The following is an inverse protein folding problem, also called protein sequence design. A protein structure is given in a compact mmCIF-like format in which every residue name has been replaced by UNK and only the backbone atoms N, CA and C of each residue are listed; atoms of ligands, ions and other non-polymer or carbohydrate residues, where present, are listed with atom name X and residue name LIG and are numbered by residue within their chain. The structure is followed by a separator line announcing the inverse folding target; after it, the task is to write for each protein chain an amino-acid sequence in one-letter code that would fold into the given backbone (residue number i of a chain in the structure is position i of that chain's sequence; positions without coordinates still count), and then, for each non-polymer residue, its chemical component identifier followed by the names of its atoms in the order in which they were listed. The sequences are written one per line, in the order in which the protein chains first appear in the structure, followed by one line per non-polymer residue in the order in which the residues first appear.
data_IF_083028093439
#
_entry.id   IF_083028093439
#
_cell.length_a   1.000
_cell.length_b   1.000
_cell.length_c   1.000
_cell.angle_alpha   90.00
_cell.angle_beta   90.00
_cell.angle_gamma   90.00
#
_symmetry.space_group_name_H-M   'P 1'
#
loop_
_entity.id
_entity.type
_entity.pdbx_description
1 polymer ?
#
# COMPACT_ATOMS: atom_id res chain seq x y z
N UNK A 1 9.42 22.27 -26.06
CA UNK A 1 8.75 21.07 -25.73
C UNK A 1 7.36 20.88 -26.99
N UNK A 2 7.42 19.64 -27.55
CA UNK A 2 6.25 19.47 -28.33
C UNK A 2 5.48 18.54 -27.40
N UNK A 3 4.22 19.29 -27.13
CA UNK A 3 2.75 18.18 -26.67
C UNK A 3 2.27 17.24 -27.88
N UNK A 4 1.67 16.46 -27.58
CA UNK A 4 1.42 15.54 -27.71
C UNK A 4 0.31 14.78 -27.29
N UNK A 5 -0.99 14.99 -27.99
CA UNK A 5 -2.30 14.24 -27.37
C UNK A 5 -2.20 12.71 -28.11
N UNK A 6 -2.69 11.64 -27.19
CA UNK A 6 -2.58 10.53 -27.73
C UNK A 6 -3.92 10.09 -27.40
N UNK A 7 -4.89 9.83 -28.15
CA UNK A 7 -6.08 8.83 -27.52
C UNK A 7 -5.34 7.25 -27.17
N UNK A 8 -5.62 7.03 -25.51
CA UNK A 8 -5.51 5.61 -25.46
C UNK A 8 -6.53 5.14 -24.97
N UNK A 9 -6.67 3.78 -25.72
CA UNK A 9 -7.98 3.17 -25.83
C UNK A 9 -8.06 2.11 -24.30
N UNK A 10 -9.34 2.22 -23.88
CA UNK A 10 -9.71 1.39 -22.77
C UNK A 10 -9.38 0.68 -22.16
N UNK A 11 -8.79 0.47 -21.41
CA UNK A 11 -7.79 -0.50 -21.09
C UNK A 11 -8.89 -1.80 -20.88
N UNK A 12 -8.00 -3.30 -20.94
CA UNK A 12 -9.04 -4.39 -20.92
C UNK A 12 -9.26 -4.91 -19.27
N UNK A 13 -10.07 -5.09 -18.73
CA UNK A 13 -10.37 -5.84 -17.66
C UNK A 13 -9.59 -6.89 -17.65
N UNK A 14 -8.99 -6.92 -15.75
CA UNK A 14 -8.19 -8.13 -15.50
C UNK A 14 -8.74 -8.44 -15.00
N UNK A 15 -8.11 -9.81 -14.53
CA UNK A 15 -7.98 -10.61 -13.20
C UNK A 15 -8.45 -10.26 -11.62
N UNK A 16 -9.00 -10.47 -11.71
CA UNK A 16 -9.58 -10.18 -10.23
C UNK A 16 -8.12 -10.35 -9.48
N UNK A 17 -7.48 -9.02 -8.60
CA UNK A 17 -6.35 -9.18 -8.06
C UNK A 17 -6.08 -7.61 -7.94
N UNK A 18 -6.83 -7.84 -6.10
CA UNK A 18 -7.09 -6.27 -5.31
C UNK A 18 -5.54 -6.88 -4.36
N UNK A 19 -5.08 -5.88 -4.50
CA UNK A 19 -3.98 -5.58 -3.83
C UNK A 19 -3.37 -3.91 -2.74
N UNK A 20 -3.13 -4.47 -1.45
CA UNK A 20 -3.23 -3.54 -0.75
C UNK A 20 -1.61 -2.81 -0.63
N UNK A 21 -1.56 -1.60 -0.50
CA UNK A 21 -0.08 -1.24 -0.41
C UNK A 21 -0.37 -0.25 0.84
N UNK A 22 0.85 -0.69 1.61
CA UNK A 22 1.30 0.06 3.07
C UNK A 22 2.38 1.10 2.98
N UNK A 23 2.66 2.29 2.97
CA UNK A 23 2.98 3.39 2.71
C UNK A 23 4.45 3.45 4.04
N UNK A 24 5.74 3.24 3.50
CA UNK A 24 6.36 3.71 4.90
C UNK A 24 7.44 4.62 4.36
N UNK A 25 8.53 5.19 5.60
CA UNK A 25 9.43 5.70 5.42
C UNK A 25 10.94 4.66 5.42
N UNK A 26 10.47 4.01 5.97
CA UNK A 26 11.54 2.36 5.99
C UNK A 26 11.84 1.67 5.35
N UNK A 27 10.71 0.95 4.29
CA UNK A 27 10.35 0.47 2.96
C UNK A 27 9.42 1.38 2.72
N UNK A 28 9.59 2.53 1.24
CA UNK A 28 8.38 3.03 1.11
C UNK A 28 7.24 2.37 0.19
N UNK A 29 6.94 0.83 0.13
CA UNK A 29 5.67 0.38 -0.04
C UNK A 29 5.89 -0.96 0.66
N UNK A 30 5.01 -1.72 1.35
CA UNK A 30 4.74 -2.97 1.22
C UNK A 30 3.59 -3.80 0.57
N UNK A 31 3.51 -4.50 -0.51
CA UNK A 31 2.00 -4.70 -0.99
C UNK A 31 1.58 -5.98 -0.49
N UNK A 32 0.58 -6.70 -0.62
CA UNK A 32 0.05 -7.59 0.09
C UNK A 32 0.50 -8.78 -0.82
N UNK A 33 0.89 -8.73 -1.36
CA UNK A 33 1.33 -10.11 -2.52
C UNK A 33 2.61 -10.44 -1.79
N UNK A 34 3.62 -9.69 -1.00
CA UNK A 34 4.79 -10.24 -0.32
C UNK A 34 5.64 -8.66 -0.77
N UNK A 35 5.19 -7.89 -1.48
CA UNK A 35 6.38 -7.40 -2.50
C UNK A 35 6.82 -5.81 -1.45
N UNK A 36 8.16 -6.22 -1.28
CA UNK A 36 8.61 -4.60 -0.85
C UNK A 36 9.36 -3.77 -1.76
N UNK A 37 9.06 -2.49 -1.16
CA UNK A 37 9.95 -1.81 -2.12
C UNK A 37 10.89 -0.46 -1.42
N UNK A 38 11.76 -0.84 -0.96
CA UNK A 38 13.29 -0.13 -0.64
C UNK A 38 12.51 1.66 -0.95
N UNK A 39 13.32 2.28 0.33
CA UNK A 39 12.85 3.99 0.46
C UNK A 39 14.55 3.90 0.28
N UNK A 40 14.93 4.91 -1.03
CA UNK A 40 16.25 4.85 -1.27
C UNK A 40 17.16 6.12 -0.66
N UNK A 41 15.62 7.18 0.37
CA UNK A 41 16.19 8.02 1.38
C UNK A 41 17.48 9.00 0.79
N UNK A 42 17.02 10.05 -0.40
CA UNK A 42 18.52 9.87 -1.65
C UNK A 42 18.54 11.16 -0.93
N UNK A 43 17.72 12.48 -0.10
CA UNK A 43 18.67 13.28 0.62
C UNK A 43 19.28 12.58 1.82
N UNK A 44 19.10 11.69 2.88
CA UNK A 44 19.57 11.49 3.88
C UNK A 44 21.27 10.90 3.74
N UNK A 45 21.21 9.75 2.81
CA UNK A 45 22.10 9.43 2.09
C UNK A 45 23.24 10.10 1.54
N UNK A 46 22.98 11.13 1.34
CA UNK A 46 24.19 12.49 0.46
C UNK A 46 24.26 13.62 1.33
N UNK A 47 23.59 13.54 2.79
CA UNK A 47 23.58 14.92 3.20
C UNK A 47 24.58 15.24 3.43
N UNK A 48 25.58 14.73 3.54
CA UNK A 48 27.40 15.41 4.43
C UNK A 48 27.56 16.13 2.89
N UNK A 49 27.38 15.57 1.42
CA UNK A 49 27.83 16.61 0.05
C UNK A 49 26.77 17.63 0.32
N UNK A 50 25.79 17.31 0.48
CA UNK A 50 24.69 18.76 0.54
C UNK A 50 25.56 19.74 1.31
N UNK A 51 25.50 19.56 2.53
CA UNK A 51 26.12 20.49 3.48
C UNK A 51 27.71 21.35 3.42
N UNK A 52 28.32 20.23 2.42
CA UNK A 52 29.82 20.43 1.92
C UNK A 52 29.64 21.84 0.65
N UNK A 53 28.59 21.00 -0.31
CA UNK A 53 28.35 22.49 -0.79
C UNK A 53 27.72 23.53 -0.80
N UNK A 54 26.78 23.27 0.23
CA UNK A 54 25.79 24.46 0.80
C UNK A 54 26.93 25.38 1.71
N UNK A 55 28.16 24.98 2.26
CA UNK A 55 28.92 25.96 2.85
C UNK A 55 29.89 26.68 1.80
N UNK A 56 30.52 25.64 0.66
CA UNK A 56 31.50 26.29 -0.04
C UNK A 56 30.25 27.48 -1.12
N UNK A 57 28.92 27.76 -1.25
CA UNK A 57 28.22 27.98 -1.75
C UNK A 57 28.38 30.07 -0.68
N UNK A 58 27.95 29.60 0.71
CA UNK A 58 27.97 30.19 1.81
C UNK A 58 28.73 31.32 1.89
N UNK A 59 30.34 30.67 1.35
CA UNK A 59 31.56 31.40 1.90
C UNK A 59 31.91 31.73 0.59
N UNK A 60 31.55 32.03 -0.94
CA UNK A 60 31.84 32.77 -1.90
C UNK A 60 31.00 33.80 -2.18
N UNK A 61 32.13 34.86 -2.46
CA UNK A 61 31.40 36.26 -2.26
C UNK A 61 30.53 36.64 -3.63
N UNK A 62 29.29 37.10 -2.72
CA UNK A 62 28.25 38.01 -3.46
C UNK A 62 28.58 38.49 -5.06
N UNK A 63 27.97 38.10 -6.22
CA UNK A 63 28.27 38.36 -7.46
C UNK A 63 29.40 37.70 -8.38
N UNK A 64 30.18 36.76 -7.25
CA UNK A 64 31.33 36.63 -8.21
C UNK A 64 30.96 35.36 -9.40
N UNK A 65 31.86 35.22 -10.03
CA UNK A 65 31.48 33.94 -11.55
C UNK A 65 32.12 32.65 -10.26
N UNK A 66 32.84 32.39 -9.41
CA UNK A 66 33.05 31.34 -8.58
C UNK A 66 31.82 31.42 -7.36
N UNK A 67 31.01 32.26 -7.05
CA UNK A 67 29.52 31.63 -6.63
C UNK A 67 28.43 31.12 -7.47
N UNK A 68 28.57 31.73 -9.03
CA UNK A 68 27.92 30.99 -9.76
C UNK A 68 28.10 29.57 -10.52
N UNK A 69 29.25 29.20 -10.02
CA UNK A 69 30.13 27.95 -10.31
C UNK A 69 29.42 27.36 -9.11
N UNK A 70 29.36 27.65 -7.76
CA UNK A 70 29.14 27.03 -6.29
C UNK A 70 27.24 26.86 -6.63
N UNK A 71 26.83 27.83 -6.54
CA UNK A 71 25.25 27.57 -6.98
C UNK A 71 25.35 26.47 -7.63
N UNK A 72 25.68 26.88 -8.99
CA UNK A 72 25.44 25.62 -10.32
C UNK A 72 25.47 24.09 -9.47
N UNK A 73 26.45 24.19 -8.55
CA UNK A 73 27.06 22.49 -8.02
C UNK A 73 25.76 22.29 -7.22
N UNK A 74 24.82 23.51 -6.49
CA UNK A 74 23.82 23.02 -5.06
C UNK A 74 22.79 22.84 -6.04
N UNK A 75 22.51 23.31 -7.78
CA UNK A 75 21.66 22.82 -8.05
C UNK A 75 21.39 21.48 -8.67
N UNK A 76 22.41 21.50 -9.13
CA UNK A 76 22.77 19.93 -10.00
C UNK A 76 22.59 18.51 -8.95
N UNK A 77 23.12 18.97 -7.67
CA UNK A 77 22.83 17.90 -6.39
C UNK A 77 21.42 18.16 -6.27
N UNK A 78 20.83 19.01 -6.54
CA UNK A 78 19.03 18.90 -5.77
C UNK A 78 18.30 18.11 -7.03
N UNK A 79 19.01 18.64 -8.29
CA UNK A 79 18.61 17.43 -9.39
C UNK A 79 18.26 15.74 -9.41
N UNK A 80 19.87 15.42 -8.91
CA UNK A 80 20.29 14.23 -8.96
C UNK A 80 19.15 13.54 -8.14
N UNK A 81 18.93 14.57 -6.50
CA UNK A 81 17.87 13.94 -5.95
C UNK A 81 16.75 13.41 -6.20
N UNK A 82 16.42 14.77 -7.24
CA UNK A 82 14.71 14.61 -7.51
C UNK A 82 14.85 13.74 -8.23
N UNK A 83 16.21 13.37 -8.98
CA UNK A 83 15.79 12.29 -10.09
C UNK A 83 15.28 11.13 -9.74
N UNK A 84 16.56 10.93 -8.27
CA UNK A 84 16.60 9.35 -7.96
C UNK A 84 15.49 9.74 -7.77
N UNK A 85 14.82 10.20 -6.53
CA UNK A 85 12.97 9.90 -5.85
C UNK A 85 12.50 9.61 -7.17
N UNK A 86 12.04 10.38 -8.17
CA UNK A 86 10.83 10.22 -9.21
C UNK A 86 11.66 8.84 -9.63
N UNK A 87 12.43 8.72 -10.14
CA UNK A 87 12.52 7.30 -10.99
C UNK A 87 12.04 6.04 -9.75
N UNK A 88 11.98 6.21 -8.59
CA UNK A 88 11.74 4.93 -7.64
C UNK A 88 10.08 5.00 -7.94
N UNK A 89 10.02 6.43 -7.80
CA UNK A 89 8.66 6.55 -7.48
C UNK A 89 7.87 6.30 -9.07
N UNK A 90 8.34 6.08 -9.89
CA UNK A 90 8.02 5.63 -11.34
C UNK A 90 7.97 4.39 -11.23
N UNK A 91 9.20 3.59 -11.46
CA UNK A 91 9.50 2.10 -10.32
C UNK A 91 7.88 1.66 -10.00
N UNK A 92 8.43 1.69 -8.39
CA UNK A 92 6.80 1.43 -7.79
C UNK A 92 5.88 1.90 -7.95
N UNK A 93 5.10 2.61 -8.84
CA UNK A 93 3.62 3.34 -9.62
C UNK A 93 4.09 1.90 -10.67
N UNK A 94 4.55 1.54 -11.53
CA UNK A 94 4.85 1.48 -12.84
C UNK A 94 4.57 -0.78 -12.35
N UNK A 95 5.02 -1.22 -11.58
CA UNK A 95 5.08 -2.20 -10.77
C UNK A 95 3.58 -2.75 -10.08
N UNK A 96 2.90 -1.70 -9.90
CA UNK A 96 2.18 -1.80 -8.78
C UNK A 96 0.91 -1.78 -9.66
N UNK A 97 0.97 -0.71 -10.43
CA UNK A 97 -0.34 -1.14 -11.51
C UNK A 97 -0.39 -1.50 -12.59
N UNK A 98 0.82 -2.21 -12.58
CA UNK A 98 0.81 -3.56 -13.72
C UNK A 98 0.30 -4.78 -13.26
N UNK A 99 -0.06 -5.11 -12.02
CA UNK A 99 -0.17 -6.64 -11.55
C UNK A 99 -1.24 -6.33 -10.80
N UNK A 100 -1.82 -5.22 -10.33
CA UNK A 100 -3.47 -5.31 -9.73
C UNK A 100 -4.58 -4.87 -10.86
N UNK A 101 -5.75 -4.99 -10.51
CA UNK A 101 -6.62 -4.23 -10.82
C UNK A 101 -7.20 -4.10 -10.10
N UNK A 102 -7.38 -4.08 -8.82
CA UNK A 102 -7.78 -2.84 -7.33
C UNK A 102 -6.69 -2.61 -6.94
N UNK A 103 -5.92 -1.63 -6.51
CA UNK A 103 -5.11 -1.15 -5.61
C UNK A 103 -5.84 -0.32 -4.46
N UNK A 104 -5.78 -0.69 -3.41
CA UNK A 104 -5.83 -0.29 -1.83
C UNK A 104 -5.08 0.85 -1.59
N UNK A 105 -4.89 1.83 -1.18
CA UNK A 105 -3.94 2.57 -0.43
C UNK A 105 -4.57 3.67 0.45
N UNK A 106 -3.33 3.98 1.64
CA UNK A 106 -3.53 4.50 2.69
C UNK A 106 -4.08 6.20 2.75
N UNK A 107 -4.73 6.94 3.08
CA UNK A 107 -5.02 8.32 3.57
C UNK A 107 -4.16 9.05 4.26
N UNK A 108 -2.75 9.10 4.14
CA UNK A 108 -1.86 9.76 4.92
C UNK A 108 -1.85 11.14 4.52
N UNK A 109 -1.88 11.67 6.11
CA UNK A 109 -2.24 13.46 6.19
C UNK A 109 -0.60 13.59 5.99
N UNK A 110 -0.08 13.42 4.76
CA UNK A 110 1.55 14.03 4.91
C UNK A 110 1.45 15.55 5.30
N UNK A 111 0.91 16.49 4.84
CA UNK A 111 1.21 17.47 5.13
C UNK A 111 1.31 17.77 6.52
N UNK A 112 0.43 16.97 7.53
CA UNK A 112 0.45 17.19 9.11
C UNK A 112 1.67 16.58 9.25
N UNK A 113 1.69 15.08 9.01
CA UNK A 113 3.18 14.89 8.74
C UNK A 113 4.63 15.24 8.83
N UNK A 114 4.53 16.30 8.01
CA UNK A 114 5.73 17.38 7.57
C UNK A 114 5.69 17.77 8.76
N UNK A 115 5.17 18.32 9.50
CA UNK A 115 5.69 19.24 10.61
C UNK A 115 6.01 19.07 12.07
N UNK A 116 5.80 17.60 11.87
CA UNK A 116 7.03 16.95 13.20
C UNK A 116 8.64 16.90 12.06
N UNK A 117 9.43 17.67 13.06
CA UNK A 117 10.58 18.39 12.43
C UNK A 117 12.18 17.07 12.65
N UNK A 118 11.28 15.64 13.06
CA UNK A 118 12.48 14.51 13.19
C UNK A 118 12.60 13.92 12.08
N UNK A 119 10.97 13.80 11.65
CA UNK A 119 10.76 12.71 10.51
C UNK A 119 10.47 13.28 9.04
N UNK A 120 10.28 15.11 8.91
CA UNK A 120 9.90 15.57 7.79
C UNK A 120 10.74 14.94 6.51
N UNK A 121 12.28 15.21 7.03
CA UNK A 121 13.39 14.45 6.36
C UNK A 121 13.02 13.51 5.43
N UNK A 122 12.49 12.48 6.19
CA UNK A 122 12.24 11.39 6.02
C UNK A 122 11.17 10.88 5.19
N UNK A 123 10.15 11.51 5.51
CA UNK A 123 9.00 11.78 4.81
C UNK A 123 8.87 12.42 3.45
N UNK A 124 9.64 13.43 3.03
CA UNK A 124 10.14 14.24 2.22
C UNK A 124 11.20 13.18 1.43
N UNK A 125 11.56 12.60 1.44
CA UNK A 125 12.35 11.69 0.63
C UNK A 125 11.51 10.56 0.36
N UNK A 126 10.74 10.19 1.32
CA UNK A 126 9.53 8.91 0.61
C UNK A 126 8.35 9.33 -0.23
N UNK A 127 8.27 11.09 -0.55
CA UNK A 127 7.09 11.44 -1.64
C UNK A 127 5.95 11.02 -1.26
N UNK A 128 5.57 10.31 -0.18
CA UNK A 128 4.22 9.95 -0.45
C UNK A 128 2.86 10.06 -1.30
N UNK A 129 2.82 11.75 -1.41
CA UNK A 129 1.75 12.43 -2.23
C UNK A 129 2.27 12.32 -3.72
N UNK A 130 3.21 12.53 -3.97
CA UNK A 130 3.67 12.27 -5.18
C UNK A 130 3.46 10.51 -5.87
N UNK A 131 3.85 9.99 -4.66
CA UNK A 131 3.27 8.16 -4.83
C UNK A 131 2.40 8.23 -5.68
N UNK A 132 0.90 8.36 -4.26
CA UNK A 132 -0.08 8.66 -4.56
C UNK A 132 -0.73 9.31 -5.77
N UNK A 133 -0.13 10.59 -6.54
CA UNK A 133 -0.38 10.96 -7.28
C UNK A 133 -0.15 10.04 -8.75
N UNK A 134 1.18 9.47 -8.63
CA UNK A 134 1.42 8.53 -10.06
C UNK A 134 0.63 7.08 -9.78
N UNK A 135 0.28 6.54 -8.69
CA UNK A 135 -0.64 5.32 -8.61
C UNK A 135 -1.80 5.73 -9.58
N UNK A 136 -2.47 6.98 -9.09
CA UNK A 136 -4.05 7.48 -9.78
C UNK A 136 -3.69 7.68 -10.78
N UNK A 137 -2.50 8.60 -11.59
CA UNK A 137 -3.04 8.26 -13.59
C UNK A 137 -2.44 7.36 -14.07
N UNK A 138 -1.84 6.42 -13.42
CA UNK A 138 -0.91 4.99 -14.28
C UNK A 138 -2.12 4.25 -14.05
N UNK A 139 -2.99 3.94 -12.98
CA UNK A 139 -3.96 3.63 -12.72
C UNK A 139 -5.32 3.32 -13.74
N UNK A 140 -5.72 5.20 -14.34
CA UNK A 140 -6.35 5.12 -14.88
C UNK A 140 -6.16 4.53 -15.96
N UNK A 141 -5.02 5.42 -16.55
CA UNK A 141 -4.43 4.18 -18.44
C UNK A 141 -4.67 2.75 -18.35
N UNK A 142 -4.38 2.09 -16.92
CA UNK A 142 -4.88 0.71 -16.85
C UNK A 142 -5.84 0.17 -16.45
N UNK A 143 -7.23 0.73 -16.51
CA UNK A 143 -8.10 0.34 -16.18
C UNK A 143 -7.85 -0.54 -14.84
N UNK A 144 -6.92 0.53 -13.62
CA UNK A 144 -7.04 -0.23 -12.66
C UNK A 144 -7.97 1.23 -11.30
N UNK A 145 -8.86 0.30 -10.83
CA UNK A 145 -9.59 1.19 -9.82
C UNK A 145 -8.17 1.47 -8.71
N UNK A 146 -8.44 2.64 -7.96
CA UNK A 146 -7.68 3.22 -6.88
C UNK A 146 -8.82 3.28 -5.78
N UNK A 147 -8.55 2.81 -4.82
CA UNK A 147 -9.69 2.68 -3.44
C UNK A 147 -8.36 3.45 -2.49
N UNK A 148 -9.28 4.87 -1.78
CA UNK A 148 -8.42 4.86 -0.70
C UNK A 148 -8.80 4.11 0.84
N UNK A 149 -8.43 3.88 1.48
CA UNK A 149 -9.04 3.61 2.68
C UNK A 149 -9.12 4.37 3.63
N UNK A 150 -10.00 4.49 4.89
CA UNK A 150 -10.54 5.30 6.00
C UNK A 150 -9.03 5.84 6.42
N UNK A 151 -8.79 7.24 6.98
CA UNK A 151 -7.62 7.96 7.20
C UNK A 151 -7.23 7.11 8.56
N UNK A 152 -8.00 6.58 9.49
CA UNK A 152 -8.23 6.39 10.75
C UNK A 152 -8.43 4.67 10.56
N UNK A 153 -7.95 3.62 10.10
CA UNK A 153 -8.59 2.37 9.47
C UNK A 153 -7.04 1.87 10.21
N UNK A 154 -7.42 1.13 11.01
CA UNK A 154 -6.13 0.61 12.14
C UNK A 154 -5.51 -0.53 11.74
N UNK A 155 -5.29 -0.40 10.14
CA UNK A 155 -4.62 -1.57 9.18
C UNK A 155 -3.61 -2.51 9.84
N UNK A 156 -2.14 -1.69 10.71
CA UNK A 156 -1.26 -2.46 11.04
C UNK A 156 -1.10 -2.64 12.62
N UNK A 157 -2.58 -2.34 13.49
CA UNK A 157 -3.32 -3.00 14.55
C UNK A 157 -4.00 -4.11 14.49
N UNK A 158 -4.49 -3.88 13.53
CA UNK A 158 -5.56 -4.99 13.39
C UNK A 158 -4.72 -6.34 12.67
N UNK A 159 -5.41 -8.08 13.12
CA UNK A 159 -4.56 -9.26 12.72
C UNK A 159 -5.19 -9.13 11.49
N UNK A 160 -4.66 -9.32 10.76
CA UNK A 160 -5.47 -9.46 9.22
C UNK A 160 -5.94 -11.42 9.20
N UNK A 161 -5.69 -12.13 10.09
CA UNK A 161 -5.72 -13.67 10.11
C UNK A 161 -7.46 -13.61 11.13
N UNK A 162 -7.92 -12.71 12.10
CA UNK A 162 -8.75 -12.75 13.06
C UNK A 162 -9.31 -11.12 13.46
N UNK A 163 -9.17 -10.62 13.15
CA UNK A 163 -9.30 -9.07 13.20
C UNK A 163 -9.16 -8.58 14.46
N UNK A 164 -8.55 -9.11 15.59
CA UNK A 164 -8.07 -8.69 16.74
C UNK A 164 -7.51 -7.63 16.46
N UNK A 165 -7.83 -6.50 17.21
CA UNK A 165 -6.74 -5.18 17.36
C UNK A 165 -6.09 -5.05 18.58
N UNK A 166 -4.72 -5.28 18.12
CA UNK A 166 -3.35 -4.90 19.20
C UNK A 166 -3.67 -3.36 19.60
N UNK A 167 -4.04 -2.39 20.21
CA UNK A 167 -4.10 -1.03 20.84
C UNK A 167 -2.82 -0.64 21.13
N UNK A 168 -2.39 -1.27 21.84
CA UNK A 168 -1.25 -0.92 22.74
C UNK A 168 0.30 -1.29 21.45
N UNK A 169 0.07 -1.88 20.33
CA UNK A 169 1.07 -1.91 19.62
C UNK A 169 1.81 -0.22 18.97
N UNK A 170 2.81 -0.09 19.52
CA UNK A 170 3.91 0.69 19.42
C UNK A 170 4.44 0.68 18.10
N UNK A 171 4.85 2.12 17.73
CA UNK A 171 5.72 2.32 16.56
C UNK A 171 7.04 0.89 15.65
N UNK A 172 7.55 1.31 17.21
CA UNK A 172 8.78 0.23 17.14
C UNK A 172 8.83 -1.33 17.19
N UNK A 173 7.29 -1.74 17.22
CA UNK A 173 7.22 -3.30 17.28
C UNK A 173 6.78 -3.45 16.01
N UNK A 174 7.98 -4.21 15.29
CA UNK A 174 7.95 -4.20 13.81
C UNK A 174 7.00 -6.14 13.43
N UNK A 175 7.08 -6.94 15.01
CA UNK A 175 6.71 -7.98 14.57
C UNK A 175 5.65 -8.15 15.85
N UNK A 176 4.44 -8.08 15.65
CA UNK A 176 3.88 -8.68 16.83
C UNK A 176 2.96 -10.11 17.15
N UNK A 177 3.18 -11.02 17.80
CA UNK A 177 2.24 -12.03 18.17
C UNK A 177 0.78 -11.63 18.41
N UNK A 178 -0.19 -12.04 17.63
CA UNK A 178 -1.66 -12.25 17.97
C UNK A 178 -2.19 -13.31 18.89
N UNK A 179 -3.54 -13.23 19.94
CA UNK A 179 -3.87 -13.74 20.64
C UNK A 179 -4.37 -14.95 20.16
N UNK A 180 -4.81 -14.88 18.55
CA UNK A 180 -5.03 -16.03 17.29
C UNK A 180 -3.81 -17.11 17.38
N UNK A 181 -2.38 -17.05 17.77
CA UNK A 181 -1.08 -17.32 17.79
C UNK A 181 -0.56 -16.86 16.35
N UNK A 182 -1.18 -15.65 15.38
CA UNK A 182 -0.13 -15.59 13.96
C UNK A 182 0.80 -14.40 14.36
N UNK A 183 1.79 -14.36 13.80
CA UNK A 183 3.51 -13.79 14.25
C UNK A 183 2.96 -12.94 12.82
N UNK A 184 3.53 -11.55 13.09
CA UNK A 184 2.52 -10.16 12.41
C UNK A 184 3.52 -9.58 12.04
N UNK A 185 4.74 -9.73 10.82
CA UNK A 185 4.94 -8.51 10.43
C UNK A 185 4.09 -7.47 9.69
N UNK A 186 4.76 -6.30 10.59
CA UNK A 186 3.34 -5.03 10.81
C UNK A 186 3.22 -4.25 9.85
N UNK A 187 3.69 -3.85 8.59
CA UNK A 187 4.38 -3.44 7.15
C UNK A 187 3.22 -4.55 6.30
N UNK A 188 3.56 -5.78 6.45
CA UNK A 188 2.96 -6.57 5.65
C UNK A 188 1.45 -6.64 6.04
N UNK A 189 1.17 -6.99 7.36
CA UNK A 189 -0.10 -6.79 7.62
C UNK A 189 -0.94 -5.87 7.63
N UNK A 190 -0.16 -4.84 7.45
CA UNK A 190 -1.04 -3.32 6.99
C UNK A 190 -1.11 -3.80 5.94
N UNK A 191 -0.54 -4.00 4.76
CA UNK A 191 -0.95 -4.15 3.39
C UNK A 191 -2.07 -5.66 3.31
N UNK A 192 -2.09 -6.86 4.04
CA UNK A 192 -3.42 -7.50 4.40
C UNK A 192 -4.42 -7.14 4.56
N UNK A 193 -4.75 -6.06 5.74
CA UNK A 193 -5.64 -5.24 5.96
C UNK A 193 -6.15 -4.62 4.63
N UNK A 194 -5.05 -3.37 4.45
CA UNK A 194 -5.64 -2.72 3.59
C UNK A 194 -6.38 -3.07 1.98
N UNK A 195 -5.73 -4.87 1.74
CA UNK A 195 -6.60 -5.35 0.64
C UNK A 195 -8.15 -5.74 1.00
N UNK A 196 -8.46 -5.64 2.18
CA UNK A 196 -9.76 -6.41 2.82
C UNK A 196 -10.56 -4.99 2.76
N UNK A 197 -10.14 -3.52 2.71
CA UNK A 197 -11.25 -2.45 2.75
C UNK A 197 -12.28 -2.45 1.10
N UNK A 198 -11.36 -3.06 0.36
CA UNK A 198 -11.94 -2.68 -1.02
C UNK A 198 -12.82 -4.17 -1.85
N UNK A 199 -12.80 -5.39 -0.77
CA UNK A 199 -13.80 -6.60 -1.00
C UNK A 199 -14.57 -6.18 0.12
N UNK A 200 -15.03 -5.70 1.70
CA UNK A 200 -16.28 -5.16 2.36
C UNK A 200 -16.86 -4.19 1.27
N UNK A 201 -16.11 -3.60 0.59
CA UNK A 201 -16.73 -2.56 0.06
C UNK A 201 -18.12 -2.93 -1.08
N UNK A 202 -17.29 -3.91 -2.14
CA UNK A 202 -17.79 -4.63 -2.88
C UNK A 202 -18.93 -5.69 -2.02
N UNK A 203 -18.62 -5.88 -1.00
CA UNK A 203 -19.89 -7.15 -0.11
C UNK A 203 -21.14 -6.09 0.20
N UNK A 204 -20.60 -5.05 0.40
CA UNK A 204 -21.99 -3.77 0.60
C UNK A 204 -22.69 -3.26 -0.30
N UNK A 205 -21.92 -3.38 -1.16
CA UNK A 205 -22.57 -2.52 -2.75
C UNK A 205 -23.86 -3.78 -3.17
N UNK A 206 -23.02 -5.13 -3.12
CA UNK A 206 -24.01 -6.44 -3.18
C UNK A 206 -25.29 -6.74 -2.44
N UNK A 207 -24.87 -6.44 -1.09
CA UNK A 207 -25.95 -6.25 -0.07
C UNK A 207 -27.67 -5.12 0.00
N UNK A 208 -26.54 -4.08 -1.08
CA UNK A 208 -27.91 -2.98 -1.05
C UNK A 208 -28.71 -3.58 -2.47
N UNK A 209 -28.77 -4.19 -3.21
CA UNK A 209 -29.56 -4.51 -4.27
C UNK A 209 -30.53 -5.74 -4.28
N UNK A 210 -31.23 -5.88 -3.07
CA UNK A 210 -32.83 -6.88 -3.10
C UNK A 210 -33.42 -5.64 -3.70
N UNK A 211 -34.28 -6.17 -4.65
CA UNK A 211 -35.24 -5.37 -5.24
C UNK A 211 -36.18 -5.51 -4.47
N UNK A 212 -36.81 -3.78 -4.26
CA UNK A 212 -38.09 -3.42 -3.82
C UNK A 212 -39.08 -3.47 -4.74
N UNK A 213 -40.37 -4.17 -4.66
CA UNK A 213 -41.31 -4.57 -5.22
C UNK A 213 -42.26 -4.00 -4.51
N UNK A 214 -42.50 -2.80 -4.91
CA UNK A 214 -43.58 -1.48 -4.36
C UNK A 214 -44.78 -2.40 -4.04
N UNK A 215 -45.23 -2.32 -2.79
CA UNK A 215 -46.63 -2.58 -2.56
C UNK A 215 -46.97 -1.57 -0.98
N UNK A 216 -47.82 -0.40 -1.37
CA UNK A 216 -48.32 0.47 -0.41
C UNK A 216 -49.65 -0.41 0.35
N UNK A 217 -49.40 -0.38 1.69
CA UNK A 217 -50.29 -0.43 2.21
C UNK A 217 -50.14 0.00 3.80
N UNK A 218 -50.86 1.25 4.77
CA UNK A 218 -51.08 1.22 6.09
C UNK A 218 -51.40 0.37 7.03
N UNK A 219 -51.21 1.29 8.27
CA UNK A 219 -51.97 0.07 9.34
C UNK A 219 -53.35 -0.58 9.88
N UNK A 220 -52.74 -1.24 10.88
CA UNK A 220 -53.93 -1.53 11.59
C UNK A 220 -53.22 -2.61 12.95
N UNK A 221 -53.52 -1.71 13.95
CA UNK A 221 -53.16 -2.22 15.57
C UNK A 221 -54.34 -3.45 15.49
N UNK A 222 -54.52 -4.15 16.71
CA UNK A 222 -54.11 -4.45 18.05
C UNK A 222 -53.75 -5.74 18.24
N UNK A 223 -53.36 -6.44 19.14
CA UNK A 223 -53.41 -7.33 20.12
C UNK A 223 -52.81 -8.76 20.69
N UNK A 224 -52.11 -8.60 21.94
CA UNK A 224 -51.19 -10.15 22.19
C UNK A 224 -52.36 -11.19 22.80
N UNK A 225 -51.67 -12.32 22.51
CA UNK A 225 -51.75 -13.57 23.49
C UNK A 225 -50.69 -14.67 23.14
N UNK A 226 -49.97 -14.91 24.60
CA UNK A 226 -49.64 -15.97 25.21
C UNK A 226 -48.40 -17.18 24.73
N UNK A 227 -48.20 -18.07 25.12
CA UNK A 227 -47.01 -19.07 25.57
C UNK A 227 -47.90 -20.65 25.13
N UNK A 228 -46.80 -21.21 24.68
CA UNK A 228 -46.67 -22.67 24.59
C UNK A 228 -45.84 -23.05 24.12
N UNK A 229 -44.81 -23.41 24.90
CA UNK A 229 -44.45 -24.56 24.96
C UNK A 229 -43.74 -25.47 23.70
N UNK A 230 -42.23 -25.68 23.23
CA UNK A 230 -41.28 -27.09 23.37
C UNK A 230 -41.38 -27.64 21.70
N UNK A 231 -40.68 -27.58 21.21
CA UNK A 231 -39.68 -28.53 20.90
C UNK A 231 -38.53 -28.47 20.74
N UNK A 232 -37.64 -29.71 20.95
CA UNK A 232 -35.93 -29.98 20.71
C UNK A 232 -36.03 -30.22 20.16
N UNK A 233 -34.90 -30.06 19.04
CA UNK A 233 -34.03 -30.73 18.47
C UNK A 233 -32.56 -30.42 18.00
N UNK A 234 -31.59 -31.24 18.27
CA UNK A 234 -30.33 -31.63 18.66
C UNK A 234 -29.26 -31.08 17.91
N UNK A 235 -28.17 -30.80 18.63
CA UNK A 235 -26.78 -30.46 18.33
C UNK A 235 -26.51 -31.91 17.21
N UNK A 236 -25.93 -31.61 15.95
CA UNK A 236 -24.98 -31.86 15.70
C UNK A 236 -23.33 -31.47 15.26
N UNK A 237 -22.26 -31.86 15.83
CA UNK A 237 -21.19 -31.27 15.00
C UNK A 237 -20.42 -32.06 14.42
N UNK A 238 -19.45 -31.35 13.75
CA UNK A 238 -18.29 -32.17 12.68
C UNK A 238 -18.26 -33.66 12.28
N UNK A 239 -17.02 -34.14 10.95
CA UNK A 239 -15.69 -33.57 11.11
C UNK A 239 -15.19 -33.32 9.91
N UNK A 240 -14.41 -32.80 9.60
CA UNK A 240 -12.71 -33.47 8.63
C UNK A 240 -12.33 -32.48 7.73
N UNK A 241 -10.95 -32.37 7.36
CA UNK A 241 -10.18 -31.47 6.65
C UNK A 241 -9.86 -33.39 5.99
N UNK A 242 -9.11 -32.78 4.81
CA UNK A 242 -8.33 -33.77 3.84
C UNK A 242 -7.07 -33.20 4.13
N UNK A 243 -5.95 -33.84 4.42
CA UNK A 243 -4.73 -34.32 4.49
C UNK A 243 -4.05 -33.43 3.31
N UNK A 244 -2.57 -33.31 3.85
CA UNK A 244 -1.16 -33.13 2.96
C UNK A 244 -0.76 -34.40 2.03
N UNK A 245 -0.39 -33.74 1.13
CA UNK A 245 0.57 -34.76 0.49
C UNK A 245 1.77 -33.90 -0.02
N UNK A 246 2.99 -34.64 0.50
CA UNK A 246 4.54 -34.20 0.47
C UNK A 246 5.20 -34.09 -1.38
N UNK A 247 5.70 -33.27 -0.86
CA UNK A 247 6.38 -32.96 -2.46
C UNK A 247 8.02 -32.63 -1.94
N UNK A 248 8.89 -33.42 -2.40
CA UNK A 248 10.11 -33.21 -1.58
C UNK A 248 11.07 -32.05 -1.92
N UNK A 249 11.64 -31.50 -0.95
CA UNK A 249 12.50 -30.57 -0.78
C UNK A 249 14.14 -31.37 -1.41
N UNK A 250 14.53 -31.35 -2.33
CA UNK A 250 15.88 -31.53 -2.33
C UNK A 250 16.69 -30.39 -2.63
N UNK A 251 17.07 -30.55 -1.19
CA UNK A 251 18.26 -29.47 -0.77
C UNK A 251 19.94 -29.38 -0.81
N UNK A 252 20.09 -29.29 -2.34
CA UNK A 252 21.95 -29.17 -2.51
C UNK A 252 22.64 -28.54 -1.09
N UNK A 253 23.78 -28.68 -1.17
CA UNK A 253 24.51 -28.14 0.42
C UNK A 253 24.84 -26.88 -0.22
N UNK A 254 24.77 -25.82 -1.26
CA UNK A 254 25.65 -24.78 -1.65
C UNK A 254 24.84 -23.83 -1.92
N UNK A 255 23.36 -23.40 -1.32
CA UNK A 255 22.77 -21.92 -1.41
C UNK A 255 23.16 -21.08 -2.39
N UNK A 256 22.87 -21.16 -3.58
CA UNK A 256 22.93 -19.92 -4.68
C UNK A 256 21.80 -20.48 -5.32
N UNK A 257 21.02 -19.72 -5.89
CA UNK A 257 19.79 -19.63 -6.88
C UNK A 257 20.19 -18.73 -7.79
N UNK A 258 20.95 -19.08 -8.95
CA UNK A 258 21.19 -18.39 -10.11
C UNK A 258 20.64 -18.51 -11.44
N UNK A 259 20.29 -17.56 -12.38
CA UNK A 259 19.63 -17.50 -13.84
C UNK A 259 18.19 -17.16 -13.81
N UNK A 260 17.91 -16.37 -14.73
CA UNK A 260 18.03 -15.39 -16.15
C UNK A 260 17.99 -16.28 -17.08
N UNK A 261 17.59 -16.21 -18.04
CA UNK A 261 17.55 -16.00 -19.50
C UNK A 261 16.63 -17.90 -19.53
N UNK A 262 15.48 -17.96 -20.33
CA UNK A 262 15.12 -18.16 -21.48
C UNK A 262 13.70 -17.76 -22.41
N UNK A 263 13.71 -16.89 -23.44
CA UNK A 263 12.76 -16.76 -24.28
C UNK A 263 13.55 -16.13 -25.42
N UNK A 264 13.65 -17.00 -26.43
CA UNK A 264 13.64 -16.91 -27.92
C UNK A 264 13.82 -18.86 -28.23
N UNK A 265 12.64 -18.24 -29.31
CA UNK A 265 11.75 -19.55 -30.15
C UNK A 265 11.08 -20.45 -29.37
N UNK A 266 9.46 -20.22 -30.63
CA UNK A 266 8.39 -20.81 -30.37
C UNK A 266 7.19 -19.95 -30.68
#
# INVERSE_FOLDING_TARGET
SIQVEIEVSDAKPKAENIVGVDMGIKSLAVASDGLTFENPKALKTRERKLKRLARQLSRSVKGSANRKKAARRVAVFHARVADLRRHTLHHVSHVLTRKASVLVVEDLNVAGMMKNRTLAQAIGDASFGELRRQLTYKSQWRGVEVVVAPRFFPSSKTCHVCGTVNADLKLSQRVWSCVCGAHLDRDLNAALNLRHVAASRAETLNACGGESSGGVAAPRETGPCEAGSGLETSVSVSPALPENRDIPLCVGKNGQLLLWELLQSG
#
